data_IF_727779804885
#
_entry.id   IF_727779804885
#
_cell.length_a   1.000
_cell.length_b   1.000
_cell.length_c   1.000
_cell.angle_alpha   90.00
_cell.angle_beta   90.00
_cell.angle_gamma   90.00
#
_symmetry.space_group_name_H-M   'P 1'
#
loop_
_entity.id
_entity.type
_entity.pdbx_description
1 polymer ?
#
# COMPACT_ATOMS: atom_id res chain seq x y z
N UNK A 1 10.30 28.91 19.32
CA UNK A 1 10.99 27.37 19.19
C UNK A 1 9.79 26.73 19.65
N UNK A 2 9.46 25.73 18.76
CA UNK A 2 8.18 24.94 19.13
C UNK A 2 8.79 23.73 19.44
N UNK A 3 9.28 22.98 20.11
CA UNK A 3 9.35 21.43 20.39
C UNK A 3 8.13 21.01 21.19
N UNK A 4 6.97 21.14 20.94
CA UNK A 4 5.96 20.94 21.67
C UNK A 4 5.71 19.49 21.50
N UNK A 5 6.18 18.45 21.86
CA UNK A 5 6.19 17.27 21.81
C UNK A 5 4.54 16.73 22.69
N UNK A 6 4.31 15.57 21.52
CA UNK A 6 3.68 14.42 22.14
C UNK A 6 3.25 14.19 24.00
N UNK A 7 1.74 14.57 23.87
CA UNK A 7 1.41 13.91 24.85
C UNK A 7 0.13 14.02 25.10
N UNK A 8 -0.57 12.61 25.56
CA UNK A 8 -2.09 12.67 26.21
C UNK A 8 -3.43 12.39 25.41
N UNK A 9 -3.61 12.54 24.28
CA UNK A 9 -4.81 11.70 23.45
C UNK A 9 -4.80 11.58 21.84
N UNK A 10 -4.11 10.31 22.19
CA UNK A 10 -3.64 9.62 20.29
C UNK A 10 -5.31 8.41 20.54
N UNK A 11 -5.87 9.06 20.03
CA UNK A 11 -7.34 8.29 19.51
C UNK A 11 -6.32 6.31 19.45
N UNK A 12 -7.09 5.48 19.74
CA UNK A 12 -6.71 4.40 19.52
C UNK A 12 -6.59 3.85 18.15
N UNK A 13 -5.28 3.88 17.64
CA UNK A 13 -5.21 4.03 15.96
C UNK A 13 -5.28 2.35 16.04
N UNK A 14 -6.51 2.24 14.94
CA UNK A 14 -6.93 1.29 14.44
C UNK A 14 -5.93 -0.17 14.15
N UNK A 15 -6.08 -1.18 14.53
CA UNK A 15 -5.14 -2.44 13.96
C UNK A 15 -4.98 -2.54 12.32
N UNK A 16 -3.74 -2.29 12.19
CA UNK A 16 -3.20 -2.24 10.57
C UNK A 16 -3.05 -4.02 10.37
N UNK A 17 -3.66 -4.57 9.71
CA UNK A 17 -3.20 -6.05 9.04
C UNK A 17 -1.95 -6.11 8.67
N UNK A 18 -1.35 -5.18 7.81
CA UNK A 18 0.31 -5.43 7.53
C UNK A 18 0.89 -4.08 8.25
N UNK A 19 2.34 -4.30 8.37
CA UNK A 19 3.52 -4.09 8.86
C UNK A 19 4.53 -3.48 7.73
N UNK A 20 5.22 -2.40 7.98
CA UNK A 20 6.41 -1.70 6.77
C UNK A 20 7.29 -3.09 6.64
N UNK A 21 7.53 -3.23 5.31
CA UNK A 21 8.46 -4.31 5.38
C UNK A 21 7.86 -5.42 4.60
N UNK A 22 6.44 -5.65 4.69
CA UNK A 22 5.70 -6.43 4.36
C UNK A 22 5.43 -6.71 2.94
N UNK A 23 5.40 -8.13 2.11
CA UNK A 23 5.13 -8.03 0.78
C UNK A 23 3.57 -7.90 0.89
N UNK A 24 3.05 -7.21 -0.52
CA UNK A 24 1.81 -7.10 -0.51
C UNK A 24 0.93 -7.26 -1.73
N UNK A 25 -0.15 -7.92 -1.98
CA UNK A 25 -0.30 -7.82 -3.32
C UNK A 25 -2.52 -7.15 -3.78
N UNK A 26 -2.12 -6.11 -4.38
CA UNK A 26 -3.76 -5.07 -4.55
C UNK A 26 -4.58 -6.32 -4.99
N UNK A 27 -5.31 -6.67 -4.28
CA UNK A 27 -6.59 -7.30 -4.65
C UNK A 27 -7.72 -6.42 -5.20
N UNK A 28 -8.13 -5.22 -5.61
CA UNK A 28 -8.89 -4.43 -5.83
C UNK A 28 -8.16 -3.35 -6.33
N UNK A 29 -9.02 -2.20 -7.61
CA UNK A 29 -8.66 -1.36 -8.07
C UNK A 29 -7.32 -1.38 -9.00
N UNK A 30 -7.67 0.02 -9.70
CA UNK A 30 -6.42 -0.42 -11.13
C UNK A 30 -5.29 -0.88 -11.35
N UNK A 31 -4.49 -1.15 -9.96
CA UNK A 31 -3.46 -1.66 -9.66
C UNK A 31 -3.78 -2.80 -9.23
N UNK A 32 -4.92 -3.94 -9.64
CA UNK A 32 -4.99 -5.17 -8.62
C UNK A 32 -4.05 -5.78 -9.69
N UNK A 33 -4.02 -7.52 -9.02
CA UNK A 33 -2.75 -8.53 -9.14
C UNK A 33 -1.00 -7.72 -9.43
N UNK A 34 -0.64 -6.67 -9.03
CA UNK A 34 0.61 -6.34 -8.96
C UNK A 34 1.03 -6.58 -7.32
N UNK A 35 2.25 -6.59 -6.96
CA UNK A 35 3.07 -6.52 -5.85
C UNK A 35 3.98 -5.83 -5.71
N UNK A 36 4.26 -5.52 -4.22
CA UNK A 36 5.31 -5.02 -4.03
C UNK A 36 5.16 -4.58 -2.39
N UNK A 37 6.33 -4.08 -1.94
CA UNK A 37 7.13 -3.83 -0.54
C UNK A 37 6.07 -2.67 0.01
N UNK A 38 5.78 -2.81 1.13
CA UNK A 38 5.07 -1.45 2.17
C UNK A 38 6.20 -1.11 2.65
N UNK A 39 6.26 0.43 1.81
CA UNK A 39 7.44 1.45 2.38
C UNK A 39 6.73 2.08 4.00
N UNK A 40 5.33 2.50 4.01
CA UNK A 40 4.51 2.96 5.00
C UNK A 40 3.72 2.59 5.23
N UNK A 41 2.95 2.64 6.27
CA UNK A 41 1.25 2.80 7.21
C UNK A 41 1.07 3.71 7.71
N UNK A 42 0.32 4.24 6.92
CA UNK A 42 -0.76 5.30 7.40
C UNK A 42 -1.47 4.46 8.29
N UNK A 43 -1.45 4.87 9.17
CA UNK A 43 -2.62 3.97 10.30
C UNK A 43 -4.00 5.06 10.51
N UNK A 44 -3.37 6.49 11.04
CA UNK A 44 -4.57 7.29 11.02
C UNK A 44 -5.66 7.31 9.86
N UNK A 45 -5.36 7.44 8.57
CA UNK A 45 -6.06 7.31 7.00
C UNK A 45 -6.28 5.91 6.67
N UNK A 46 -6.25 4.73 7.32
CA UNK A 46 -6.04 3.04 7.00
C UNK A 46 -5.57 3.30 5.65
N UNK A 47 -4.23 3.63 5.50
CA UNK A 47 -3.99 3.60 4.28
C UNK A 47 -2.32 3.03 3.70
N UNK A 48 -1.72 2.78 3.54
CA UNK A 48 -0.26 2.32 3.00
C UNK A 48 0.24 2.87 1.81
N UNK A 49 1.63 3.03 1.54
CA UNK A 49 2.22 3.36 0.69
C UNK A 49 3.07 2.11 0.45
N UNK A 50 3.06 1.45 -1.00
CA UNK A 50 3.61 0.38 -1.31
C UNK A 50 4.55 1.22 -2.66
N UNK A 51 5.55 0.32 -2.49
CA UNK A 51 6.43 0.30 -3.69
C UNK A 51 6.02 -0.25 -4.75
N UNK A 52 6.41 0.77 -6.25
CA UNK A 52 6.60 0.73 -7.24
C UNK A 52 4.48 0.58 -7.84
N UNK A 53 3.70 0.64 -6.50
CA UNK A 53 1.99 1.04 -7.19
C UNK A 53 1.64 2.17 -6.71
N UNK A 54 0.67 2.66 -7.85
CA UNK A 54 -0.34 3.70 -7.43
C UNK A 54 0.89 5.10 -7.73
N UNK A 55 1.54 5.02 -9.08
CA UNK A 55 2.66 6.12 -8.99
C UNK A 55 1.82 7.33 -10.01
N UNK A 56 1.66 8.84 -8.58
CA UNK A 56 1.15 9.81 -9.11
C UNK A 56 2.39 10.94 -9.73
N UNK A 57 1.98 11.19 -10.73
CA UNK A 57 2.74 12.68 -11.72
C UNK A 57 2.04 13.66 -10.54
N UNK A 58 2.87 14.46 -9.83
CA UNK A 58 3.00 15.91 -8.99
C UNK A 58 4.23 16.76 -9.49
N UNK A 59 3.48 17.97 -9.91
CA UNK A 59 3.86 19.52 -10.06
C UNK A 59 4.43 19.85 -8.87
N UNK A 60 5.77 20.06 -8.78
CA UNK A 60 6.51 20.22 -7.99
C UNK A 60 7.12 21.98 -8.25
N UNK A 61 7.05 22.84 -7.19
CA UNK A 61 7.72 24.11 -7.44
C UNK A 61 8.89 23.97 -6.90
N UNK A 62 9.80 24.98 -7.65
CA UNK A 62 10.92 25.06 -7.67
C UNK A 62 11.27 25.25 -5.79
N UNK A 63 12.46 24.60 -5.39
CA UNK A 63 12.70 25.02 -4.01
C UNK A 63 14.43 24.74 -3.99
N UNK A 64 15.21 25.18 -2.84
CA UNK A 64 16.00 24.64 -2.42
C UNK A 64 16.57 23.31 -2.87
N UNK A 65 16.07 21.99 -2.13
CA UNK A 65 15.90 20.83 -2.74
C UNK A 65 15.98 20.36 -4.25
N UNK A 66 15.02 21.07 -4.82
CA UNK A 66 14.72 20.98 -6.50
C UNK A 66 14.80 22.34 -6.80
N UNK A 67 15.91 22.48 -7.07
CA UNK A 67 15.86 24.05 -7.73
C UNK A 67 15.30 24.43 -9.32
N UNK A 68 15.29 23.43 -9.98
CA UNK A 68 14.63 23.39 -11.67
C UNK A 68 13.04 23.24 -11.03
N UNK A 69 12.78 22.90 -10.25
CA UNK A 69 11.33 22.18 -10.00
C UNK A 69 10.89 21.50 -11.19
N UNK A 70 9.64 20.83 -11.66
CA UNK A 70 9.08 19.85 -12.31
C UNK A 70 7.97 18.85 -12.06
N UNK A 71 7.93 17.80 -12.73
CA UNK A 71 7.18 16.75 -12.41
C UNK A 71 7.99 15.68 -11.66
N UNK A 72 7.23 15.55 -10.65
CA UNK A 72 8.02 14.25 -10.21
C UNK A 72 7.20 12.78 -9.67
N UNK A 73 7.53 12.09 -10.54
CA UNK A 73 6.61 10.59 -9.71
C UNK A 73 6.92 10.37 -8.56
N UNK A 74 5.79 9.87 -7.81
CA UNK A 74 6.00 9.33 -6.29
C UNK A 74 4.79 8.52 -6.28
N UNK A 75 4.81 7.48 -5.65
CA UNK A 75 3.96 6.29 -5.24
C UNK A 75 2.63 7.40 -4.13
N UNK A 76 1.77 6.79 -4.37
CA UNK A 76 0.40 7.12 -3.74
C UNK A 76 0.22 6.34 -2.91
N UNK A 77 -0.77 6.56 -2.01
CA UNK A 77 -1.78 6.09 -0.78
C UNK A 77 -2.13 4.99 -1.22
N UNK A 78 -2.74 3.59 -1.24
CA UNK A 78 -3.61 2.82 -1.00
C UNK A 78 -4.22 2.79 -0.17
N UNK A 79 -6.06 1.67 -0.15
CA UNK A 79 -6.51 1.63 0.95
C UNK A 79 -6.09 0.36 1.65
N UNK A 80 -5.81 0.23 2.58
CA UNK A 80 -5.46 -1.32 3.72
C UNK A 80 -6.47 -2.09 3.01
N UNK A 81 -7.41 -2.16 2.72
CA UNK A 81 -8.90 -2.89 2.54
C UNK A 81 -8.29 -3.29 1.05
N UNK A 82 -7.57 -2.61 0.26
CA UNK A 82 -7.70 -3.47 -0.94
C UNK A 82 -6.11 -3.89 -1.03
N UNK A 83 -5.57 -4.26 -0.28
CA UNK A 83 -4.26 -5.26 -0.28
C UNK A 83 -4.23 -6.00 0.81
N UNK A 84 -3.53 -7.20 0.34
CA UNK A 84 -3.28 -8.36 0.94
C UNK A 84 -2.00 -9.06 0.82
N UNK A 85 -1.83 -10.13 1.91
CA UNK A 85 -0.25 -10.57 2.47
C UNK A 85 0.22 -11.20 0.88
N UNK A 86 1.34 -11.10 0.35
CA UNK A 86 1.42 -11.57 -0.74
C UNK A 86 1.31 -13.56 -0.35
N UNK A 87 1.79 -14.04 0.77
CA UNK A 87 1.48 -15.61 1.06
C UNK A 87 0.33 -15.88 1.26
N UNK A 88 -0.39 -14.92 1.65
CA UNK A 88 -2.04 -15.35 1.51
C UNK A 88 -3.18 -15.23 0.41
N UNK A 89 -2.14 -14.12 -0.34
CA UNK A 89 -2.98 -14.09 -1.90
C UNK A 89 -2.47 -15.67 -2.90
N UNK A 90 -1.20 -16.06 -2.63
CA UNK A 90 -0.54 -16.66 -3.13
C UNK A 90 -1.90 -18.42 -2.71
N UNK A 91 -2.02 -18.75 -1.71
CA UNK A 91 -2.84 -19.83 -1.03
C UNK A 91 -3.94 -19.89 -1.75
N UNK A 92 -4.75 -18.66 -1.49
CA UNK A 92 -6.33 -18.42 -2.57
C UNK A 92 -5.81 -18.74 -3.77
N UNK A 93 -5.17 -18.21 -4.68
CA UNK A 93 -4.69 -18.90 -5.77
C UNK A 93 -4.25 -19.88 -6.15
N UNK A 94 -4.09 -21.16 -5.55
CA UNK A 94 -3.98 -22.19 -5.62
C UNK A 94 -5.18 -23.26 -5.39
N UNK A 95 -5.82 -23.11 -3.68
CA UNK A 95 -7.39 -23.21 -3.79
C UNK A 95 -8.32 -22.92 -4.78
N UNK A 96 -7.79 -21.74 -6.02
CA UNK A 96 -8.68 -21.37 -7.09
C UNK A 96 -8.49 -22.75 -8.24
N UNK A 97 -7.19 -22.59 -8.69
CA UNK A 97 -6.46 -23.45 -9.50
C UNK A 97 -7.67 -25.01 -9.01
N UNK A 98 -7.37 -25.69 -8.23
CA UNK A 98 -7.82 -26.90 -8.04
C UNK A 98 -9.27 -27.21 -7.49
N UNK A 99 -9.65 -26.01 -7.46
CA UNK A 99 -11.50 -25.99 -7.84
C UNK A 99 -11.78 -25.75 -9.12
N UNK A 100 -11.11 -25.55 -9.85
CA UNK A 100 -10.81 -25.16 -11.39
C UNK A 100 -10.73 -27.10 -11.81
N UNK A 101 -10.06 -27.51 -11.95
CA UNK A 101 -9.79 -28.59 -11.88
C UNK A 101 -10.95 -29.97 -11.91
N UNK A 102 -11.08 -29.78 -10.65
CA UNK A 102 -12.19 -30.56 -10.22
C UNK A 102 -13.56 -30.58 -10.82
N UNK A 103 -14.09 -29.40 -11.05
CA UNK A 103 -15.16 -29.11 -12.23
C UNK A 103 -15.15 -29.39 -13.85
N UNK A 104 -13.62 -29.45 -14.65
CA UNK A 104 -13.54 -29.98 -15.36
C UNK A 104 -13.48 -31.38 -15.65
N UNK A 105 -12.93 -32.21 -14.58
CA UNK A 105 -13.02 -33.70 -14.02
C UNK A 105 -14.75 -34.25 -14.01
N UNK A 106 -15.80 -33.81 -13.89
CA UNK A 106 -17.16 -33.93 -13.55
C UNK A 106 -17.89 -33.02 -13.93
#
# INVERSE_FOLDING_TARGET
MNKRAKSKNREPLRKSPVKRGDEVVVITGSERGKRGKVLKVLRNTHKVIVEGIKMVKKAVRPSQDNPKGGIVEKEATIAISNVMLASKWEKRQEKKKVAVEKKEQG
#
